data_IF_640878949785
#
_entry.id   IF_640878949785
#
_cell.length_a   1.000
_cell.length_b   1.000
_cell.length_c   1.000
_cell.angle_alpha   90.00
_cell.angle_beta   90.00
_cell.angle_gamma   90.00
#
_symmetry.space_group_name_H-M   'P 1'
#
loop_
_entity.id
_entity.type
_entity.pdbx_description
1 polymer ?
#
# COMPACT_ATOMS: atom_id res chain seq x y z
N UNK A 1 16.21 -5.37 13.67
CA UNK A 1 17.05 -4.99 12.52
C UNK A 1 15.77 -5.26 11.94
N UNK A 2 14.98 -4.40 10.49
CA UNK A 2 13.95 -5.27 9.66
C UNK A 2 14.23 -5.85 8.71
N UNK A 3 14.00 -7.43 8.68
CA UNK A 3 13.98 -8.35 7.60
C UNK A 3 13.14 -8.90 7.40
N UNK A 4 12.09 -8.25 6.37
CA UNK A 4 11.34 -9.42 5.87
C UNK A 4 11.65 -10.51 4.60
N UNK A 5 10.32 -11.35 4.56
CA UNK A 5 10.81 -12.24 4.01
C UNK A 5 9.82 -12.59 2.74
N UNK A 6 10.64 -13.30 1.32
CA UNK A 6 9.47 -13.10 0.46
C UNK A 6 8.60 -14.04 0.91
N UNK A 7 6.98 -13.89 0.42
CA UNK A 7 5.26 -14.39 1.06
C UNK A 7 5.04 -13.49 2.43
N UNK A 8 6.19 -12.86 2.77
CA UNK A 8 5.07 -12.31 4.24
C UNK A 8 4.27 -10.91 4.17
N UNK A 9 3.31 -10.99 4.38
CA UNK A 9 2.01 -10.22 4.27
C UNK A 9 2.69 -9.00 5.77
N UNK A 10 2.54 -7.84 5.23
CA UNK A 10 3.17 -6.80 6.00
C UNK A 10 2.02 -5.38 5.61
N UNK A 11 1.86 -4.85 6.95
CA UNK A 11 0.60 -3.16 7.05
C UNK A 11 1.76 -2.58 6.95
N UNK A 12 1.42 -1.32 6.11
CA UNK A 12 1.93 -0.11 5.79
C UNK A 12 1.26 1.16 5.67
N UNK A 13 1.94 2.38 5.92
CA UNK A 13 1.01 3.83 5.80
C UNK A 13 1.23 4.05 4.39
N UNK A 14 -0.25 4.03 3.68
CA UNK A 14 -0.06 5.43 2.35
C UNK A 14 1.48 6.35 2.48
N UNK A 15 1.75 6.57 1.84
CA UNK A 15 2.51 8.11 1.04
C UNK A 15 2.58 8.77 0.50
N UNK A 16 2.43 7.84 -1.03
CA UNK A 16 2.40 8.56 -2.21
C UNK A 16 2.05 7.41 -3.19
N UNK A 17 1.45 8.04 -4.23
CA UNK A 17 1.17 6.71 -5.53
C UNK A 17 1.52 7.80 -6.88
N UNK A 18 2.57 7.52 -7.36
CA UNK A 18 3.46 7.69 -9.13
C UNK A 18 3.12 6.65 -10.01
N UNK A 19 3.20 7.22 -10.88
CA UNK A 19 3.19 6.33 -11.98
C UNK A 19 3.63 5.24 -12.82
N UNK A 20 4.58 5.09 -11.64
CA UNK A 20 5.54 3.75 -11.25
C UNK A 20 5.35 2.69 -10.20
N UNK A 21 4.20 3.08 -9.33
CA UNK A 21 3.38 2.36 -8.20
C UNK A 21 3.35 3.48 -7.06
N UNK A 22 2.92 2.65 -6.03
CA UNK A 22 3.05 3.15 -4.53
C UNK A 22 4.22 2.96 -3.65
N UNK A 23 3.84 3.86 -2.75
CA UNK A 23 5.34 3.99 -1.09
C UNK A 23 4.38 3.72 -0.48
N UNK A 24 4.69 2.76 0.37
CA UNK A 24 3.82 2.17 1.37
C UNK A 24 4.78 1.88 2.76
N UNK A 25 5.36 3.04 3.11
CA UNK A 25 6.16 3.54 4.75
C UNK A 25 5.91 2.73 6.09
N UNK A 26 6.75 2.11 6.65
CA UNK A 26 6.21 1.54 7.86
C UNK A 26 6.81 3.41 8.85
N UNK A 27 6.06 2.93 10.50
CA UNK A 27 6.91 4.14 11.39
C UNK A 27 8.33 3.73 11.17
N UNK A 28 9.28 2.98 10.90
CA UNK A 28 10.60 2.87 11.12
C UNK A 28 11.27 2.56 9.88
N UNK A 29 10.22 2.49 8.68
CA UNK A 29 11.02 1.83 7.16
C UNK A 29 10.29 2.74 6.40
N UNK A 30 10.71 3.50 5.18
CA UNK A 30 10.28 3.63 4.08
C UNK A 30 10.69 3.71 2.98
N UNK A 31 11.46 2.28 2.77
CA UNK A 31 11.93 1.90 1.05
C UNK A 31 11.32 0.63 0.64
N UNK A 32 9.47 0.74 1.08
CA UNK A 32 8.94 -0.69 0.35
C UNK A 32 8.29 0.45 -1.19
N UNK A 33 8.01 -0.26 -1.81
CA UNK A 33 7.84 -0.11 -2.96
C UNK A 33 6.60 -0.74 -4.00
N UNK A 34 5.38 -0.63 -4.26
CA UNK A 34 4.46 -1.67 -4.90
C UNK A 34 4.86 -1.07 -6.31
N UNK A 35 4.97 -2.28 -7.61
CA UNK A 35 4.78 -1.56 -9.19
C UNK A 35 3.83 -1.86 -9.49
N UNK A 36 3.64 -1.22 -10.36
CA UNK A 36 2.55 -1.03 -11.49
C UNK A 36 1.78 -2.52 -11.71
N UNK A 37 2.64 -3.40 -12.36
CA UNK A 37 2.54 -4.53 -12.22
C UNK A 37 1.85 -5.96 -11.12
N UNK A 38 2.83 -5.18 -9.90
CA UNK A 38 2.27 -5.64 -8.99
C UNK A 38 0.76 -5.33 -8.37
N UNK A 39 -0.06 -4.68 -9.15
CA UNK A 39 -0.93 -4.16 -8.23
C UNK A 39 -2.37 -4.67 -8.77
N UNK A 40 -3.47 -4.67 -8.85
CA UNK A 40 -4.74 -5.86 -8.43
C UNK A 40 -5.07 -5.43 -9.85
N UNK A 41 -5.58 -6.26 -10.63
CA UNK A 41 -5.59 -6.55 -12.36
C UNK A 41 -7.13 -6.80 -12.57
N UNK A 42 -8.05 -6.03 -12.84
CA UNK A 42 -7.70 -4.49 -13.32
C UNK A 42 -7.60 -2.93 -12.56
N UNK A 43 -6.58 -2.56 -12.58
CA UNK A 43 -5.92 -1.14 -12.08
C UNK A 43 -6.00 -0.25 -13.18
N UNK A 44 -6.28 1.05 -13.11
CA UNK A 44 -5.64 2.09 -13.83
C UNK A 44 -5.22 3.44 -12.88
N UNK A 45 -4.43 4.64 -13.43
CA UNK A 45 -3.85 5.18 -12.95
C UNK A 45 -4.48 6.57 -13.37
N UNK A 46 -5.05 7.24 -12.70
CA UNK A 46 -5.74 8.91 -12.94
C UNK A 46 -4.54 10.20 -12.80
N UNK A 47 -4.22 11.36 -13.05
CA UNK A 47 -3.50 12.57 -12.47
C UNK A 47 -4.56 13.20 -11.67
N UNK A 48 -3.70 13.37 -10.25
CA UNK A 48 -4.43 13.68 -9.14
C UNK A 48 -4.75 15.06 -10.08
N UNK A 49 -5.91 15.61 -9.54
CA UNK A 49 -6.21 16.85 -9.97
C UNK A 49 -5.87 17.97 -8.44
N UNK A 50 -5.71 17.55 -7.60
CA UNK A 50 -4.99 18.39 -6.66
C UNK A 50 -3.76 18.73 -6.31
N UNK A 51 -2.87 17.45 -6.88
CA UNK A 51 -1.47 17.14 -6.81
C UNK A 51 -1.24 17.13 -8.23
N UNK A 52 -0.38 17.83 -9.13
CA UNK A 52 0.00 17.71 -10.54
C UNK A 52 1.50 16.84 -10.68
N UNK A 53 1.74 16.02 -9.69
CA UNK A 53 2.95 15.12 -9.50
C UNK A 53 2.33 13.98 -9.27
N UNK A 54 1.40 13.76 -8.86
CA UNK A 54 0.12 12.35 -8.17
C UNK A 54 -0.33 11.28 -9.09
N UNK A 55 -0.74 10.81 -9.40
CA UNK A 55 -1.38 10.07 -9.96
C UNK A 55 -2.64 8.94 -8.64
N UNK A 56 -3.54 8.68 -8.78
CA UNK A 56 -5.11 8.36 -7.88
C UNK A 56 -4.77 6.84 -8.63
N UNK A 57 -4.43 5.94 -7.82
CA UNK A 57 -5.03 4.23 -8.72
C UNK A 57 -6.12 3.78 -7.92
N UNK A 58 -6.83 3.41 -9.02
CA UNK A 58 -8.56 3.21 -8.98
C UNK A 58 -8.51 1.53 -9.10
N UNK A 59 -8.51 0.89 -8.53
CA UNK A 59 -9.10 -0.84 -9.11
C UNK A 59 -10.72 -1.06 -9.23
N UNK A 60 -10.60 -1.81 -10.31
CA UNK A 60 -11.98 -2.01 -10.30
C UNK A 60 -11.82 -3.59 -9.78
N UNK A 61 -12.96 -4.33 -9.35
CA UNK A 61 -13.26 -5.58 -9.03
C UNK A 61 -13.86 -6.08 -10.35
N UNK A 62 -13.27 -7.51 -10.45
CA UNK A 62 -13.73 -8.23 -11.58
C UNK A 62 -15.27 -8.73 -10.97
N UNK A 63 -15.12 -8.84 -9.49
CA UNK A 63 -16.48 -10.07 -9.03
C UNK A 63 -17.74 -8.61 -8.84
N UNK A 64 -17.45 -7.12 -8.44
CA UNK A 64 -18.08 -6.36 -8.13
C UNK A 64 -17.79 -4.91 -9.30
N UNK A 65 -18.92 -4.06 -9.91
CA UNK A 65 -19.33 -3.10 -10.47
C UNK A 65 -18.40 -1.93 -9.59
N UNK A 66 -18.03 -2.57 -8.43
CA UNK A 66 -17.42 -0.96 -7.54
C UNK A 66 -16.10 -0.91 -7.94
N UNK A 67 -15.61 0.61 -8.00
CA UNK A 67 -14.35 0.72 -8.21
C UNK A 67 -14.08 1.23 -6.77
N UNK A 68 -12.58 0.77 -6.89
CA UNK A 68 -12.27 1.50 -5.40
C UNK A 68 -10.63 2.21 -5.18
N UNK A 69 -10.54 3.10 -4.92
CA UNK A 69 -9.65 4.25 -4.87
C UNK A 69 -8.42 3.56 -4.00
N UNK A 70 -7.67 3.20 -4.29
CA UNK A 70 -6.34 2.75 -3.61
C UNK A 70 -5.38 3.75 -2.51
N UNK A 71 -5.60 5.15 -3.23
CA UNK A 71 -4.83 5.91 -2.56
C UNK A 71 -5.86 6.14 -1.44
N UNK A 72 -7.49 6.25 -1.15
CA UNK A 72 -8.02 6.61 -0.51
C UNK A 72 -8.02 5.54 0.78
N UNK A 73 -7.59 4.31 0.70
CA UNK A 73 -7.62 3.51 1.49
C UNK A 73 -7.08 3.77 3.01
N UNK A 74 -6.28 4.90 3.08
CA UNK A 74 -5.83 4.97 4.32
C UNK A 74 -6.83 6.30 4.76
N UNK A 75 -8.09 6.79 4.24
CA UNK A 75 -8.64 7.70 4.71
C UNK A 75 -10.33 6.81 5.38
N UNK A 76 -10.58 5.50 5.29
CA UNK A 76 -11.54 5.06 4.80
C UNK A 76 -11.58 4.06 5.78
N UNK A 77 -10.22 3.28 5.76
CA UNK A 77 -9.72 2.42 7.15
C UNK A 77 -9.78 3.16 8.76
N UNK A 78 -10.29 1.95 9.84
CA UNK A 78 -10.26 3.19 11.34
C UNK A 78 -8.36 2.87 11.81
N UNK A 79 -7.71 1.97 10.93
CA UNK A 79 -6.41 1.96 11.05
C UNK A 79 -5.48 2.48 9.63
N UNK A 80 -6.14 2.83 8.58
CA UNK A 80 -5.67 3.47 7.36
C UNK A 80 -4.57 2.66 6.58
N UNK A 81 -4.00 1.15 7.34
CA UNK A 81 -2.95 0.50 6.61
C UNK A 81 -3.09 -0.46 5.41
N UNK A 82 -2.28 0.12 4.36
CA UNK A 82 -2.29 -1.02 3.21
C UNK A 82 -1.61 -2.22 3.65
N UNK A 83 -2.24 -3.54 3.39
CA UNK A 83 -1.63 -4.54 3.29
C UNK A 83 -0.84 -5.28 1.97
N UNK A 84 0.30 -5.17 2.29
CA UNK A 84 1.00 -6.19 0.92
C UNK A 84 1.63 -7.09 1.26
N UNK A 85 2.09 -8.32 0.26
CA UNK A 85 2.70 -9.21 0.11
C UNK A 85 4.75 -9.07 -0.18
N UNK A 86 5.59 -9.29 0.90
CA UNK A 86 6.57 -9.21 0.45
C UNK A 86 6.67 -9.68 -0.83
N UNK A 87 7.04 -9.32 -2.03
CA UNK A 87 7.08 -9.90 -3.11
C UNK A 87 9.19 -10.08 -3.59
N UNK A 88 9.57 -9.13 -2.96
CA UNK A 88 11.59 -9.44 -3.08
C UNK A 88 12.02 -8.11 -2.33
N UNK A 89 13.08 -8.50 -1.80
CA UNK A 89 13.86 -7.86 -0.37
C UNK A 89 15.45 -8.05 -0.70
N UNK A 90 15.64 -6.60 -1.49
CA UNK A 90 16.85 -6.60 -2.12
C UNK A 90 17.79 -5.90 -1.34
N UNK A 91 18.96 -6.17 -1.43
CA UNK A 91 20.31 -5.34 -0.54
C UNK A 91 21.16 -4.55 -1.48
N UNK A 92 20.95 -3.90 -1.92
CA UNK A 92 21.71 -3.11 -2.56
C UNK A 92 23.41 -3.30 -2.68
N UNK A 93 24.41 -2.76 -3.35
CA UNK A 93 25.76 -2.68 -2.93
C UNK A 93 25.43 -1.21 -2.46
N UNK A 94 26.43 -1.32 -1.05
CA UNK A 94 27.27 0.15 -0.28
C UNK A 94 28.05 0.89 -1.67
N UNK A 95 27.21 2.03 -1.87
CA UNK A 95 27.69 3.23 -3.47
C UNK A 95 28.52 3.79 -2.30
N UNK A 96 30.11 3.78 -2.65
CA UNK A 96 30.42 4.50 -2.13
C UNK A 96 30.67 5.75 -2.68
N UNK A 97 30.26 6.50 -3.92
CA UNK A 97 30.15 7.73 -4.17
C UNK A 97 28.35 7.57 -3.97
N UNK A 98 27.70 8.69 -3.49
CA UNK A 98 26.29 9.11 -3.86
C UNK A 98 26.50 10.68 -4.32
N UNK A 99 26.18 11.22 -5.06
CA UNK A 99 25.84 12.40 -5.48
C UNK A 99 24.91 12.98 -4.35
N UNK A 100 25.72 14.29 -4.34
CA UNK A 100 24.69 14.69 -3.37
C UNK A 100 23.42 15.54 -3.48
N UNK A 101 22.37 15.24 -4.81
CA UNK A 101 21.38 15.30 -4.83
C UNK A 101 20.44 14.00 -4.77
N UNK A 102 21.50 12.88 -4.29
CA UNK A 102 20.63 11.22 -4.32
C UNK A 102 19.83 11.04 -3.48
N UNK A 103 18.89 9.85 -3.32
CA UNK A 103 17.99 9.73 -2.14
C UNK A 103 19.31 8.97 -0.99
N UNK A 104 19.33 9.35 0.25
CA UNK A 104 19.88 8.95 1.31
C UNK A 104 20.17 7.31 0.85
N UNK A 105 20.93 6.75 0.96
CA UNK A 105 21.41 4.95 0.57
C UNK A 105 20.67 3.95 1.21
N UNK A 106 19.48 3.15 1.00
CA UNK A 106 18.89 2.61 1.64
C UNK A 106 19.57 1.33 1.85
N UNK A 107 19.89 0.72 2.74
CA UNK A 107 20.75 -0.87 3.03
C UNK A 107 19.40 -1.63 2.30
N UNK A 108 18.52 -1.53 2.65
CA UNK A 108 17.67 -2.42 2.12
C UNK A 108 16.35 -2.35 1.61
N UNK A 109 16.01 -2.40 0.24
CA UNK A 109 14.57 -2.13 -0.77
C UNK A 109 13.33 -3.36 -0.40
N UNK A 110 12.35 -3.07 -0.16
CA UNK A 110 11.25 -4.27 -0.17
C UNK A 110 10.11 -3.77 -1.51
N UNK A 111 10.27 -4.91 -1.81
CA UNK A 111 9.04 -4.53 -2.83
C UNK A 111 7.62 -5.27 -3.05
N UNK A 112 6.86 -4.83 -2.86
CA UNK A 112 6.22 -5.44 -2.35
C UNK A 112 4.56 -5.76 -3.16
N UNK A 113 3.64 -6.55 -2.97
CA UNK A 113 2.32 -7.38 -4.52
C UNK A 113 1.29 -6.74 -3.23
N UNK A 114 0.16 -5.76 -4.18
CA UNK A 114 -1.17 -6.18 -3.30
C UNK A 114 -1.81 -7.12 -3.99
N UNK A 115 -1.78 -7.36 -5.31
CA UNK A 115 -1.94 -8.42 -6.54
C UNK A 115 -2.92 -10.10 -5.45
N UNK A 116 -2.39 -10.17 -4.04
CA UNK A 116 -2.13 -11.38 -3.80
C UNK A 116 -4.16 -11.86 -3.23
N UNK A 117 -3.76 -13.15 -3.53
CA UNK A 117 -5.45 -14.23 -3.55
C UNK A 117 -5.78 -14.01 -2.19
N UNK A 118 -4.40 -14.29 -1.40
CA UNK A 118 -4.84 -13.99 0.13
C UNK A 118 -4.85 -12.72 1.18
N UNK A 119 -5.08 -11.95 -0.08
CA UNK A 119 -5.69 -10.34 0.37
C UNK A 119 -7.05 -10.21 1.05
N UNK A 120 -7.81 -11.42 1.11
CA UNK A 120 -9.45 -11.59 1.24
C UNK A 120 -9.58 -10.55 0.69
N UNK A 121 -10.55 -10.11 -0.13
CA UNK A 121 -11.40 -9.34 -1.15
C UNK A 121 -12.60 -8.98 -0.29
N UNK A 122 -13.09 -9.88 0.67
CA UNK A 122 -14.29 -9.56 1.33
C UNK A 122 -14.70 -9.59 2.75
N UNK A 123 -13.91 -9.94 3.87
CA UNK A 123 -14.01 -9.59 4.81
C UNK A 123 -13.32 -9.03 5.76
N UNK A 124 -12.78 -8.14 6.15
CA UNK A 124 -12.58 -6.82 6.96
C UNK A 124 -13.32 -5.65 7.15
N UNK A 125 -13.21 -5.37 6.09
CA UNK A 125 -14.11 -3.53 5.65
C UNK A 125 -15.56 -3.56 6.53
N UNK A 126 -15.98 -4.74 6.93
CA UNK A 126 -17.38 -4.58 7.62
C UNK A 126 -17.57 -4.44 8.88
N UNK A 127 -16.37 -4.91 9.98
CA UNK A 127 -16.40 -5.05 11.59
C UNK A 127 -16.34 -3.64 11.76
N UNK A 128 -16.83 -2.85 11.42
CA UNK A 128 -16.76 -1.07 12.08
C UNK A 128 -18.57 -1.12 12.23
N UNK A 129 -19.11 -2.09 12.20
CA UNK A 129 -20.46 -2.08 12.95
C UNK A 129 -20.43 -3.26 14.07
N UNK A 130 -19.92 -2.46 15.18
CA UNK A 130 -20.44 -2.99 16.45
C UNK A 130 -20.99 -1.75 16.73
N UNK A 131 -22.33 -1.73 16.99
CA UNK A 131 -23.21 -0.75 17.37
C UNK A 131 -23.07 -1.17 18.57
N UNK A 132 -22.45 -0.13 19.77
CA UNK A 132 -22.98 0.34 21.23
C UNK A 132 -23.85 0.80 21.36
N UNK A 133 -25.30 -0.14 20.60
CA UNK A 133 -26.60 0.19 20.94
C UNK A 133 -26.94 -0.49 22.52
N UNK A 134 -26.57 0.82 23.43
CA UNK A 134 -26.88 -0.02 24.71
C UNK A 134 -28.93 0.33 24.97
N UNK A 135 -29.08 -0.96 25.60
CA UNK A 135 -30.47 -0.31 26.12
C UNK A 135 -30.84 0.25 26.91
N UNK A 136 -30.98 1.46 26.87
CA UNK A 136 -31.72 1.72 27.85
C UNK A 136 -33.11 0.76 28.12
N UNK A 137 -32.82 0.35 29.87
CA UNK A 137 -33.95 -0.70 30.51
C UNK A 137 -34.06 0.16 31.86
N UNK A 138 -35.34 0.29 32.63
CA UNK A 138 -36.54 0.55 32.56
C UNK A 138 -36.87 1.21 33.30
#
# INVERSE_FOLDING_TARGET
MFRPFVGEIIAANFKVSTANGLRLPLEFFDDIYVPIHLLPVPSHSEPDTRKRDRVIWSWKCPDSDAELVIDGMDQVLPNGRIKFQAHSVNYPPILIEQPEDSKPFAPTVVTGSIDFDGLDTVSWWDNAEDKDEEPEDP
#
